data_IF_809817422087
#
_entry.id   IF_809817422087
#
_cell.length_a   1.000
_cell.length_b   1.000
_cell.length_c   1.000
_cell.angle_alpha   90.00
_cell.angle_beta   90.00
_cell.angle_gamma   90.00
#
_symmetry.space_group_name_H-M   'P 1'
#
loop_
_entity.id
_entity.type
_entity.pdbx_description
1 polymer ?
#
# COMPACT_ATOMS: atom_id res chain seq x y z
N UNK A 1 -60.81 -66.66 -16.69
CA UNK A 1 -60.74 -67.07 -15.33
C UNK A 1 -60.90 -65.49 -14.38
N UNK A 2 -61.42 -64.93 -13.27
CA UNK A 2 -61.50 -64.25 -12.76
C UNK A 2 -60.33 -63.77 -11.76
N UNK A 3 -59.35 -62.68 -12.33
CA UNK A 3 -58.49 -62.47 -10.89
C UNK A 3 -58.91 -61.97 -10.14
N UNK A 4 -57.88 -61.82 -8.72
CA UNK A 4 -58.17 -61.20 -7.63
C UNK A 4 -57.90 -59.66 -8.01
N UNK A 5 -58.79 -58.35 -7.34
CA UNK A 5 -58.77 -57.69 -7.31
C UNK A 5 -57.61 -56.98 -6.74
N UNK A 6 -55.97 -56.26 -7.07
CA UNK A 6 -54.93 -55.57 -6.78
C UNK A 6 -54.99 -54.76 -5.83
N UNK A 7 -54.89 -54.43 -4.73
CA UNK A 7 -54.54 -53.01 -3.89
C UNK A 7 -53.30 -52.95 -3.50
N UNK A 8 -52.61 -51.33 -3.39
CA UNK A 8 -51.40 -51.04 -2.88
C UNK A 8 -51.70 -50.71 -1.82
N UNK A 9 -52.26 -51.68 -0.82
CA UNK A 9 -51.74 -51.84 0.71
C UNK A 9 -51.12 -52.86 1.48
N UNK A 10 -50.05 -52.55 2.28
CA UNK A 10 -49.51 -53.40 3.61
C UNK A 10 -49.97 -53.57 4.61
N UNK A 11 -50.75 -54.62 4.38
CA UNK A 11 -51.51 -55.70 5.01
C UNK A 11 -50.79 -57.02 6.19
N UNK A 12 -50.90 -57.40 6.95
CA UNK A 12 -50.63 -58.29 7.50
C UNK A 12 -50.76 -59.70 6.78
N UNK A 13 -50.31 -60.66 6.86
CA UNK A 13 -50.69 -62.01 5.83
C UNK A 13 -51.86 -62.90 6.81
N UNK A 14 -53.01 -62.95 6.46
CA UNK A 14 -53.82 -63.62 7.39
C UNK A 14 -53.40 -65.37 7.51
N UNK A 15 -52.95 -65.80 8.39
CA UNK A 15 -53.01 -66.95 8.93
C UNK A 15 -54.45 -67.53 8.94
N UNK A 16 -54.58 -69.37 7.85
CA UNK A 16 -55.92 -69.57 7.51
C UNK A 16 -56.21 -70.55 9.55
N UNK A 17 -56.71 -70.05 10.06
CA UNK A 17 -57.48 -71.23 11.19
C UNK A 17 -58.15 -72.59 10.77
N UNK A 18 -57.88 -73.47 11.90
CA UNK A 18 -58.55 -74.81 11.98
C UNK A 18 -60.28 -74.33 11.66
N UNK A 19 -60.62 -73.09 12.87
CA UNK A 19 -62.08 -73.18 12.93
C UNK A 19 -62.44 -72.57 11.36
N UNK A 20 -61.29 -71.68 10.58
CA UNK A 20 -62.12 -71.19 9.32
C UNK A 20 -62.82 -71.78 8.15
N UNK A 21 -64.03 -71.57 8.04
CA UNK A 21 -65.18 -72.26 6.66
C UNK A 21 -63.63 -72.19 4.96
N UNK A 22 -63.83 -72.91 4.63
CA UNK A 22 -63.33 -73.15 3.07
C UNK A 22 -64.31 -72.30 2.24
N UNK A 23 -64.32 -70.71 2.18
CA UNK A 23 -64.80 -70.21 1.36
C UNK A 23 -63.97 -69.78 -0.28
N UNK A 24 -64.35 -70.24 -1.29
CA UNK A 24 -63.42 -69.41 -2.14
C UNK A 24 -64.26 -68.01 -2.97
N UNK A 25 -63.91 -67.68 -3.43
CA UNK A 25 -64.31 -66.69 -4.62
C UNK A 25 -64.15 -65.16 -3.93
N UNK A 26 -64.33 -64.13 -4.55
CA UNK A 26 -63.87 -62.66 -3.94
C UNK A 26 -64.38 -62.20 -2.40
N UNK A 27 -63.38 -62.24 -1.46
CA UNK A 27 -63.48 -62.06 -0.69
C UNK A 27 -63.70 -63.26 0.42
N UNK A 28 -63.76 -64.42 0.02
CA UNK A 28 -63.69 -65.78 0.59
C UNK A 28 -62.29 -65.59 1.46
N UNK A 29 -62.87 -66.12 2.79
CA UNK A 29 -61.20 -66.33 3.67
C UNK A 29 -59.58 -67.40 2.87
N UNK A 30 -60.50 -68.55 2.05
CA UNK A 30 -59.22 -68.91 1.19
C UNK A 30 -58.31 -68.24 0.43
N UNK A 31 -58.86 -67.26 -0.07
CA UNK A 31 -58.23 -66.11 -0.96
C UNK A 31 -57.48 -65.43 0.16
N UNK A 32 -58.05 -65.16 1.19
CA UNK A 32 -56.95 -63.77 1.86
C UNK A 32 -55.76 -63.35 2.31
N UNK A 33 -55.21 -64.70 2.34
CA UNK A 33 -53.44 -64.57 2.24
C UNK A 33 -52.96 -64.39 0.88
N UNK A 34 -53.80 -64.69 0.05
CA UNK A 34 -52.89 -65.03 -1.61
C UNK A 34 -53.45 -63.24 -1.46
N UNK A 35 -54.48 -62.89 -1.25
CA UNK A 35 -54.78 -61.35 -1.66
C UNK A 35 -54.19 -60.13 -0.61
N UNK A 36 -53.61 -60.53 0.48
CA UNK A 36 -52.35 -60.07 1.41
C UNK A 36 -51.44 -59.73 0.83
N UNK A 37 -50.72 -61.19 -0.05
CA UNK A 37 -49.30 -61.26 -0.58
C UNK A 37 -49.53 -60.21 -2.07
N UNK A 38 -50.39 -60.38 -2.70
CA UNK A 38 -50.40 -59.81 -3.75
C UNK A 38 -50.75 -58.24 -3.85
N UNK A 39 -51.55 -57.89 -2.98
CA UNK A 39 -51.40 -55.93 -2.20
C UNK A 39 -50.04 -55.79 -1.94
N UNK A 40 -49.53 -56.94 -1.23
CA UNK A 40 -47.77 -56.37 -0.46
C UNK A 40 -46.91 -56.18 -1.80
N UNK A 41 -47.25 -56.81 -2.46
CA UNK A 41 -46.29 -57.05 -4.05
C UNK A 41 -47.02 -55.67 -5.20
N UNK A 42 -47.95 -55.12 -5.21
CA UNK A 42 -48.28 -53.91 -5.30
C UNK A 42 -47.49 -52.85 -4.77
N UNK A 43 -47.82 -52.81 -3.58
CA UNK A 43 -47.30 -52.05 -2.79
C UNK A 43 -45.58 -51.83 -2.90
N UNK A 44 -44.81 -52.76 -2.61
CA UNK A 44 -43.54 -53.02 -2.79
C UNK A 44 -43.17 -52.12 -4.32
N UNK A 45 -43.98 -53.02 -5.32
CA UNK A 45 -43.63 -52.12 -7.06
C UNK A 45 -43.56 -50.85 -7.25
N UNK A 46 -44.85 -50.66 -6.47
CA UNK A 46 -44.91 -48.74 -6.61
C UNK A 46 -43.79 -48.08 -5.59
N UNK A 47 -43.47 -48.93 -4.71
CA UNK A 47 -42.42 -48.54 -3.75
C UNK A 47 -41.00 -48.17 -4.54
N UNK A 48 -41.03 -49.62 -5.21
CA UNK A 48 -39.40 -49.41 -6.01
C UNK A 48 -39.87 -48.63 -7.49
N UNK A 49 -40.87 -48.40 -7.93
CA UNK A 49 -41.31 -47.79 -9.18
C UNK A 49 -40.56 -46.02 -8.59
N UNK A 50 -41.22 -45.58 -7.80
CA UNK A 50 -40.66 -44.33 -6.81
C UNK A 50 -39.25 -44.33 -6.73
N UNK A 51 -38.38 -44.95 -6.58
CA UNK A 51 -37.06 -45.18 -6.59
C UNK A 51 -36.16 -45.59 -7.69
N UNK A 52 -36.71 -46.20 -8.94
CA UNK A 52 -36.11 -46.35 -10.05
C UNK A 52 -35.56 -45.12 -10.94
N UNK A 53 -36.46 -43.89 -11.11
CA UNK A 53 -36.20 -43.27 -12.19
C UNK A 53 -35.42 -42.11 -11.74
N UNK A 54 -35.15 -41.38 -13.04
CA UNK A 54 -34.03 -40.32 -13.22
C UNK A 54 -34.41 -39.14 -12.09
N UNK A 55 -33.35 -38.85 -11.24
CA UNK A 55 -33.54 -37.93 -10.48
C UNK A 55 -33.77 -36.42 -10.94
N UNK A 56 -34.53 -35.33 -10.30
CA UNK A 56 -34.72 -34.11 -10.76
C UNK A 56 -34.58 -32.99 -9.82
N UNK A 57 -34.71 -32.10 -9.93
CA UNK A 57 -34.95 -30.78 -8.46
C UNK A 57 -36.18 -31.14 -8.13
N UNK A 58 -36.92 -31.74 -8.52
CA UNK A 58 -38.60 -32.05 -8.19
C UNK A 58 -38.81 -33.43 -7.56
N UNK A 59 -38.08 -34.33 -7.90
CA UNK A 59 -38.13 -35.62 -7.89
C UNK A 59 -37.26 -36.13 -7.42
N UNK A 60 -37.39 -36.86 -6.57
CA UNK A 60 -35.79 -37.76 -6.01
C UNK A 60 -36.01 -39.20 -6.92
N UNK A 61 -34.55 -39.45 -7.09
CA UNK A 61 -34.56 -40.65 -8.12
C UNK A 61 -32.75 -40.96 -8.31
N UNK A 62 -32.74 -41.61 -8.93
CA UNK A 62 -31.17 -42.06 -8.67
C UNK A 62 -30.44 -41.29 -10.13
N UNK A 63 -29.10 -40.77 -9.79
CA UNK A 63 -28.55 -40.21 -10.55
C UNK A 63 -27.25 -40.79 -10.42
N UNK A 64 -26.28 -40.36 -12.12
CA UNK A 64 -24.99 -41.02 -12.33
C UNK A 64 -23.93 -39.75 -11.77
N UNK A 65 -23.20 -40.61 -11.19
CA UNK A 65 -22.16 -39.55 -10.12
C UNK A 65 -20.76 -39.22 -11.53
N UNK A 66 -20.52 -38.03 -11.58
CA UNK A 66 -19.48 -37.44 -12.27
C UNK A 66 -18.32 -36.62 -11.52
N UNK A 67 -16.67 -37.26 -11.63
CA UNK A 67 -15.82 -36.29 -10.93
C UNK A 67 -15.05 -35.30 -11.64
N UNK A 68 -15.83 -34.93 -13.27
CA UNK A 68 -15.51 -33.89 -13.84
C UNK A 68 -15.99 -32.42 -14.00
N UNK A 69 -15.18 -31.57 -13.82
CA UNK A 69 -14.82 -29.77 -13.35
C UNK A 69 -15.68 -29.37 -14.50
N UNK A 70 -15.53 -29.74 -15.53
CA UNK A 70 -15.97 -29.42 -16.67
C UNK A 70 -17.11 -30.25 -17.43
N UNK A 71 -17.97 -30.95 -16.72
CA UNK A 71 -18.81 -31.40 -17.53
C UNK A 71 -19.99 -30.65 -18.04
N UNK A 72 -20.28 -30.73 -19.40
CA UNK A 72 -21.94 -30.14 -19.88
C UNK A 72 -23.19 -31.02 -19.75
N UNK A 73 -22.96 -32.39 -18.95
CA UNK A 73 -23.99 -32.98 -18.46
C UNK A 73 -24.70 -32.57 -17.54
N UNK A 74 -26.37 -32.57 -17.50
CA UNK A 74 -27.39 -31.67 -16.88
C UNK A 74 -28.51 -33.17 -16.18
N UNK A 75 -27.95 -34.30 -16.16
CA UNK A 75 -28.30 -35.40 -15.69
C UNK A 75 -27.68 -36.54 -15.19
N UNK A 76 -26.26 -36.18 -14.78
CA UNK A 76 -25.34 -36.50 -13.69
C UNK A 76 -25.05 -35.19 -12.80
N UNK A 77 -24.81 -36.01 -11.48
CA UNK A 77 -24.52 -35.26 -10.48
C UNK A 77 -22.94 -35.33 -10.10
N UNK A 78 -22.75 -33.99 -9.28
CA UNK A 78 -21.45 -33.77 -9.14
C UNK A 78 -20.61 -34.53 -8.34
N UNK A 79 -19.66 -34.94 -7.70
CA UNK A 79 -18.99 -35.75 -6.88
C UNK A 79 -18.51 -34.49 -5.70
N UNK A 80 -18.36 -34.91 -4.38
CA UNK A 80 -17.18 -34.05 -3.84
C UNK A 80 -16.25 -33.71 -4.02
N UNK A 81 -15.50 -34.77 -4.88
CA UNK A 81 -14.22 -34.79 -5.57
C UNK A 81 -14.21 -33.81 -6.69
N UNK A 82 -15.10 -33.47 -7.00
CA UNK A 82 -15.27 -32.37 -8.57
C UNK A 82 -14.81 -31.23 -7.54
N UNK A 83 -16.29 -31.10 -6.76
CA UNK A 83 -16.26 -29.80 -6.11
C UNK A 83 -15.10 -29.40 -5.55
N UNK A 84 -14.20 -30.03 -4.68
CA UNK A 84 -13.20 -29.78 -4.01
C UNK A 84 -11.80 -29.17 -5.34
N UNK A 85 -11.98 -30.27 -6.21
CA UNK A 85 -10.94 -29.48 -7.18
C UNK A 85 -11.29 -28.24 -7.84
N UNK A 86 -12.53 -28.14 -8.10
CA UNK A 86 -12.84 -26.84 -8.48
C UNK A 86 -12.49 -25.61 -7.66
N UNK A 87 -13.09 -25.50 -6.21
CA UNK A 87 -12.60 -25.47 -5.49
C UNK A 87 -11.20 -24.85 -5.32
N UNK A 88 -10.09 -25.73 -5.26
CA UNK A 88 -8.68 -25.77 -4.86
C UNK A 88 -8.20 -24.83 -6.53
N UNK A 89 -8.80 -24.80 -7.65
CA UNK A 89 -8.66 -24.35 -8.73
C UNK A 89 -8.53 -22.86 -8.85
N UNK A 90 -9.59 -22.52 -8.65
CA UNK A 90 -10.15 -21.47 -7.91
C UNK A 90 -9.45 -20.32 -6.95
N UNK A 91 -9.24 -21.33 -6.01
CA UNK A 91 -8.19 -21.12 -4.36
C UNK A 91 -6.63 -20.46 -5.43
N UNK A 92 -6.25 -21.95 -6.40
CA UNK A 92 -4.42 -21.46 -6.90
C UNK A 92 -4.96 -20.14 -7.71
N UNK A 93 -6.05 -20.02 -8.60
CA UNK A 93 -6.09 -18.60 -9.33
C UNK A 93 -6.22 -17.22 -8.77
N UNK A 94 -6.91 -17.35 -7.01
CA UNK A 94 -7.23 -15.92 -6.75
C UNK A 94 -5.97 -15.86 -5.83
N UNK A 95 -5.09 -16.94 -5.32
CA UNK A 95 -3.82 -16.70 -4.52
C UNK A 95 -2.68 -15.74 -5.30
N UNK A 96 -2.78 -16.28 -7.07
CA UNK A 96 -2.18 -15.15 -7.93
C UNK A 96 -2.40 -13.86 -8.24
N UNK A 97 -3.56 -13.27 -7.28
CA UNK A 97 -4.13 -12.42 -7.61
C UNK A 97 -3.72 -11.85 -6.21
N UNK A 98 -2.92 -10.53 -6.31
CA UNK A 98 -2.38 -9.79 -4.51
C UNK A 98 -3.62 -9.41 -4.20
N UNK A 99 -4.37 -8.84 -4.06
CA UNK A 99 -5.39 -8.40 -3.46
C UNK A 99 -6.94 -8.43 -3.04
N UNK A 100 -7.10 -9.97 -3.45
CA UNK A 100 -8.43 -10.61 -2.83
C UNK A 100 -8.01 -11.94 -2.42
N UNK A 101 -9.02 -12.17 -1.43
CA UNK A 101 -9.49 -13.49 -0.27
C UNK A 101 -10.81 -14.45 -1.14
N UNK A 102 -10.31 -15.52 -1.40
CA UNK A 102 -10.93 -16.54 -1.60
C UNK A 102 -12.91 -16.49 -0.98
N UNK A 103 -12.60 -15.68 0.55
CA UNK A 103 -14.11 -15.92 1.00
C UNK A 103 -14.52 -14.00 0.46
N UNK A 104 -14.31 -13.36 -0.09
CA UNK A 104 -14.64 -11.92 -1.10
C UNK A 104 -15.02 -12.20 -2.45
N UNK A 105 -14.69 -13.44 -2.43
CA UNK A 105 -15.29 -13.72 -4.13
C UNK A 105 -15.98 -14.77 -5.09
N UNK A 106 -16.13 -15.70 -4.00
CA UNK A 106 -16.80 -17.10 -3.97
C UNK A 106 -18.03 -16.73 -3.06
N UNK A 107 -18.25 -16.14 -2.41
CA UNK A 107 -19.61 -16.24 -1.73
C UNK A 107 -20.91 -15.86 -2.21
N UNK A 108 -20.42 -15.10 -3.68
CA UNK A 108 -21.58 -14.48 -4.51
C UNK A 108 -21.75 -13.26 -3.97
N UNK A 109 -21.72 -12.31 -3.05
CA UNK A 109 -22.03 -11.51 -2.44
C UNK A 109 -21.93 -10.16 -2.86
N UNK A 110 -20.10 -10.01 -3.88
CA UNK A 110 -19.62 -8.60 -4.32
C UNK A 110 -20.39 -8.59 -5.80
N UNK A 111 -20.90 -7.95 -6.35
CA UNK A 111 -21.13 -6.86 -7.56
C UNK A 111 -19.70 -6.15 -8.04
N UNK A 112 -19.21 -5.64 -6.55
CA UNK A 112 -17.89 -4.59 -7.29
C UNK A 112 -16.45 -5.18 -6.66
N UNK A 113 -15.53 -5.13 -7.67
CA UNK A 113 -13.96 -5.40 -6.91
C UNK A 113 -13.55 -4.27 -6.15
N UNK A 114 -14.20 -5.09 -4.69
CA UNK A 114 -14.13 -4.15 -3.32
C UNK A 114 -12.66 -4.66 -3.14
N UNK A 115 -11.46 -3.83 -3.96
CA UNK A 115 -10.28 -4.42 -2.80
C UNK A 115 -10.48 -3.56 -1.66
N UNK A 116 -10.35 -4.42 -0.40
CA UNK A 116 -10.65 -3.81 0.84
C UNK A 116 -9.36 -2.57 1.38
N UNK A 117 -10.33 -1.79 2.12
CA UNK A 117 -9.37 -0.20 2.72
C UNK A 117 -8.14 -1.00 2.88
N UNK A 118 -8.16 -1.99 3.82
CA UNK A 118 -6.62 -2.33 4.42
C UNK A 118 -5.47 -3.23 3.55
N UNK A 119 -5.98 -3.64 1.97
CA UNK A 119 -5.40 -3.95 1.23
C UNK A 119 -4.20 -2.72 0.12
N UNK A 120 -5.43 -1.83 0.65
CA UNK A 120 -5.14 -0.49 -0.37
C UNK A 120 -4.66 0.40 0.40
N UNK A 121 -4.31 0.38 1.43
CA UNK A 121 -3.42 0.66 3.11
C UNK A 121 -1.94 0.20 3.17
N UNK A 122 -2.11 -1.18 3.10
CA UNK A 122 -1.28 -2.03 2.71
C UNK A 122 -0.24 -1.71 1.51
N UNK A 123 -0.80 -1.37 0.81
CA UNK A 123 0.30 -1.23 -0.96
C UNK A 123 0.66 0.37 -0.83
N UNK A 124 0.09 1.16 0.25
CA UNK A 124 0.47 2.51 0.28
C UNK A 124 -0.40 3.90 -0.17
N UNK A 125 -1.70 3.47 -0.66
CA UNK A 125 -2.49 4.14 -1.61
C UNK A 125 -3.42 4.95 -0.74
N UNK A 126 -3.51 4.94 0.48
CA UNK A 126 -4.69 5.11 1.62
C UNK A 126 -3.55 5.56 2.78
N UNK A 127 -4.22 6.89 3.50
CA UNK A 127 -3.48 6.86 4.77
C UNK A 127 -4.57 5.71 6.27
N UNK A 128 -3.61 5.38 6.46
CA UNK A 128 -4.82 4.46 7.44
C UNK A 128 -4.93 4.87 8.68
N UNK A 129 -3.94 5.86 9.56
CA UNK A 129 -3.80 6.33 10.80
C UNK A 129 -3.02 7.87 10.52
N UNK A 130 -3.60 8.72 11.14
CA UNK A 130 -2.42 9.87 11.81
C UNK A 130 -1.88 9.55 13.36
N UNK A 131 -0.57 9.09 13.44
CA UNK A 131 -0.72 8.96 15.28
C UNK A 131 0.71 8.93 15.41
N UNK A 132 0.77 8.94 16.72
CA UNK A 132 2.00 9.72 17.32
C UNK A 132 2.90 8.12 17.40
N UNK A 133 4.47 8.57 16.87
CA UNK A 133 5.55 7.42 16.75
C UNK A 133 6.15 7.58 17.81
N UNK A 134 5.82 6.65 19.13
CA UNK A 134 6.42 6.02 19.70
C UNK A 134 7.68 5.40 19.97
N UNK A 135 7.56 4.49 18.45
CA UNK A 135 8.76 3.30 18.44
C UNK A 135 9.92 3.83 17.26
N UNK A 136 10.73 3.10 17.85
CA UNK A 136 11.77 3.61 16.73
C UNK A 136 11.86 3.51 15.59
N UNK A 137 11.27 2.20 15.22
CA UNK A 137 11.31 1.33 14.52
C UNK A 137 10.05 1.06 13.91
N UNK A 138 10.41 1.47 12.51
CA UNK A 138 8.83 0.91 11.63
C UNK A 138 9.06 -0.05 10.99
N UNK A 139 7.69 -0.90 11.07
CA UNK A 139 7.66 -2.57 10.52
C UNK A 139 6.84 -2.06 9.31
N UNK A 140 6.99 -3.10 8.04
CA UNK A 140 6.18 -3.30 6.72
C UNK A 140 4.74 -3.10 6.90
N UNK A 141 4.29 -3.51 8.28
CA UNK A 141 3.22 -3.38 8.72
C UNK A 141 2.55 -2.09 8.75
N UNK A 142 3.04 -1.20 8.74
CA UNK A 142 2.73 0.44 8.79
C UNK A 142 3.07 1.49 7.66
N UNK A 143 2.88 0.21 6.68
CA UNK A 143 2.94 1.01 5.39
C UNK A 143 1.42 1.50 5.01
N UNK A 144 1.80 2.52 4.59
CA UNK A 144 0.46 3.35 4.30
C UNK A 144 0.33 4.78 5.70
N UNK A 145 0.55 4.35 6.66
CA UNK A 145 1.02 4.98 7.78
C UNK A 145 1.28 6.71 7.61
N UNK A 146 0.64 7.64 8.03
CA UNK A 146 1.21 9.23 8.63
C UNK A 146 1.67 8.91 10.49
N UNK A 147 2.70 9.27 10.39
CA UNK A 147 3.03 9.78 12.04
C UNK A 147 3.68 11.33 11.74
N UNK A 148 3.20 11.48 13.15
CA UNK A 148 3.62 13.14 13.68
C UNK A 148 4.67 12.30 15.33
N UNK A 149 5.71 13.51 15.42
CA UNK A 149 6.66 13.01 16.47
C UNK A 149 6.93 14.37 17.04
N UNK A 150 6.58 14.15 18.61
CA UNK A 150 6.42 15.17 19.57
C UNK A 150 7.17 14.43 20.66
N UNK A 151 7.31 13.44 20.59
CA UNK A 151 7.83 12.69 22.05
C UNK A 151 9.67 13.04 22.33
N UNK A 152 9.85 13.35 23.57
CA UNK A 152 10.82 13.65 24.32
C UNK A 152 12.11 12.57 23.66
N UNK A 153 11.98 11.20 23.57
CA UNK A 153 12.61 9.55 23.22
C UNK A 153 11.89 8.94 22.03
N UNK A 154 12.06 8.35 21.25
CA UNK A 154 13.32 8.77 20.56
C UNK A 154 13.33 9.81 19.35
N UNK A 155 14.89 10.43 18.89
CA UNK A 155 15.11 11.43 18.10
C UNK A 155 15.98 10.46 16.92
N UNK A 156 15.97 9.46 16.92
CA UNK A 156 15.86 7.91 15.75
C UNK A 156 15.01 7.35 15.48
N UNK A 157 14.65 7.38 14.05
CA UNK A 157 13.59 6.19 13.55
C UNK A 157 14.29 5.45 12.25
N UNK A 158 14.01 4.54 12.51
CA UNK A 158 14.30 3.46 11.20
C UNK A 158 13.48 3.02 10.75
N UNK A 159 13.15 3.12 8.80
CA UNK A 159 12.22 2.90 7.94
C UNK A 159 12.50 1.06 7.92
N UNK A 160 11.24 0.92 7.69
CA UNK A 160 10.96 -0.93 7.18
C UNK A 160 12.51 -1.19 6.12
N UNK A 161 12.54 -2.55 6.65
CA UNK A 161 13.88 -3.43 5.38
C UNK A 161 13.15 -3.46 4.31
N UNK A 162 13.31 -2.67 3.44
CA UNK A 162 12.82 -2.85 1.56
C UNK A 162 13.37 -3.90 0.98
N UNK A 163 14.73 -4.70 1.50
CA UNK A 163 15.17 -5.76 0.68
C UNK A 163 14.85 -6.80 0.05
N UNK A 164 13.71 -6.95 0.43
CA UNK A 164 12.78 -8.59 -0.06
C UNK A 164 11.28 -7.89 -0.38
N UNK A 165 11.16 -6.69 -0.52
CA UNK A 165 9.73 -6.17 -1.13
C UNK A 165 10.11 -6.27 -3.08
N UNK A 166 9.20 -7.04 -3.31
CA UNK A 166 9.43 -7.04 -4.85
C UNK A 166 8.31 -5.90 -5.41
N UNK A 167 7.67 -5.41 -5.02
CA UNK A 167 6.72 -4.03 -5.76
C UNK A 167 7.29 -2.88 -5.10
N UNK A 168 6.47 -1.73 -5.91
CA UNK A 168 6.45 -0.46 -5.78
C UNK A 168 5.24 0.31 -5.16
N UNK A 169 5.51 1.56 -4.62
CA UNK A 169 4.42 2.10 -4.05
C UNK A 169 4.21 2.15 -2.71
N UNK A 170 4.69 1.42 -1.84
CA UNK A 170 4.39 1.52 -0.81
C UNK A 170 4.85 2.82 0.22
N UNK A 171 4.13 3.47 1.08
CA UNK A 171 4.24 4.93 1.57
C UNK A 171 4.57 5.01 3.12
N UNK A 172 5.56 5.88 3.34
CA UNK A 172 5.65 6.10 5.28
C UNK A 172 5.23 7.31 5.45
N UNK A 173 4.41 8.22 5.96
CA UNK A 173 5.05 9.64 6.00
C UNK A 173 5.42 10.04 7.32
N UNK A 174 6.24 11.09 7.69
CA UNK A 174 6.91 11.29 9.24
C UNK A 174 6.56 12.77 9.26
N UNK A 175 6.05 13.48 10.36
CA UNK A 175 5.93 15.03 10.48
C UNK A 175 6.74 15.26 11.69
N UNK A 176 7.81 15.52 11.96
CA UNK A 176 8.90 16.58 13.37
C UNK A 176 8.04 17.37 13.70
N UNK A 177 7.01 17.57 14.85
CA UNK A 177 6.38 18.32 15.33
C UNK A 177 7.72 19.26 16.54
N UNK A 178 8.68 18.39 16.90
CA UNK A 178 9.45 18.72 18.15
C UNK A 178 10.11 19.90 17.44
N UNK A 179 10.61 20.63 18.74
CA UNK A 179 11.93 21.67 18.69
C UNK A 179 13.22 21.38 18.04
N UNK A 180 13.33 19.93 17.86
CA UNK A 180 14.49 19.61 18.03
C UNK A 180 14.60 18.44 16.64
N UNK A 181 16.05 18.59 15.86
CA UNK A 181 15.98 17.61 14.69
C UNK A 181 15.95 15.77 15.11
N UNK A 182 15.29 15.43 14.42
CA UNK A 182 14.65 13.81 14.04
C UNK A 182 15.58 13.42 12.84
N UNK A 183 15.97 11.84 12.95
CA UNK A 183 16.93 11.40 12.20
C UNK A 183 16.00 9.86 11.61
N UNK A 184 16.02 9.88 10.26
CA UNK A 184 15.28 8.77 9.73
C UNK A 184 16.15 7.80 8.93
N UNK A 185 16.30 6.93 9.40
CA UNK A 185 17.65 5.94 8.80
C UNK A 185 16.77 4.79 8.28
N UNK A 186 17.49 4.00 6.91
CA UNK A 186 16.40 3.08 6.11
C UNK A 186 16.83 1.84 7.38
N UNK A 187 16.12 0.58 6.83
CA UNK A 187 16.03 -0.34 7.80
C UNK A 187 17.07 -1.44 7.61
N UNK A 188 17.91 -1.35 6.53
CA UNK A 188 19.04 -1.85 5.96
C UNK A 188 19.78 -1.09 5.27
N UNK A 189 21.34 -1.58 5.56
CA UNK A 189 22.22 -1.05 5.14
C UNK A 189 22.76 -1.19 3.47
N UNK A 190 21.78 -1.96 2.85
CA UNK A 190 22.02 -2.53 1.78
C UNK A 190 20.32 -1.08 0.78
N UNK A 191 19.87 -0.90 1.55
CA UNK A 191 18.82 0.28 0.98
C UNK A 191 19.14 1.55 1.06
N UNK A 192 18.96 2.62 1.12
CA UNK A 192 19.11 3.88 0.42
C UNK A 192 17.62 4.95 0.09
N UNK A 193 17.65 5.97 0.36
CA UNK A 193 16.80 7.16 -0.01
C UNK A 193 17.59 7.77 -0.90
N UNK A 194 16.69 8.17 -1.91
CA UNK A 194 16.88 8.93 -3.04
C UNK A 194 16.28 10.51 -2.47
N UNK A 195 17.12 11.53 -2.88
CA UNK A 195 17.15 12.81 -2.53
C UNK A 195 17.72 13.48 -3.45
N UNK A 196 17.37 14.74 -4.09
CA UNK A 196 17.41 15.80 -4.90
C UNK A 196 19.18 15.31 -5.87
N UNK A 197 19.52 14.91 -6.65
CA UNK A 197 20.67 14.28 -7.32
C UNK A 197 21.67 13.23 -6.25
N UNK A 198 21.07 12.75 -5.21
CA UNK A 198 21.79 12.34 -4.38
C UNK A 198 21.17 11.02 -3.58
N UNK A 199 21.84 10.02 -2.89
CA UNK A 199 21.31 8.85 -2.23
C UNK A 199 22.08 8.75 -0.85
N UNK A 200 21.33 8.79 0.50
CA UNK A 200 21.90 8.66 1.56
C UNK A 200 20.93 7.56 1.95
N UNK A 201 21.59 7.24 3.36
CA UNK A 201 21.19 5.82 4.35
C UNK A 201 20.45 6.83 5.53
N UNK A 202 20.59 8.44 5.79
CA UNK A 202 19.99 8.77 6.71
C UNK A 202 19.35 10.00 5.99
N UNK A 203 17.85 10.86 6.57
CA UNK A 203 17.52 12.07 6.50
C UNK A 203 17.43 12.75 8.08
N UNK A 204 17.42 13.71 7.69
CA UNK A 204 17.52 14.53 9.15
C UNK A 204 16.18 15.13 8.90
N UNK A 205 14.91 15.17 9.36
CA UNK A 205 14.34 15.98 9.80
C UNK A 205 14.09 17.39 10.79
N UNK A 206 14.16 18.42 10.21
CA UNK A 206 14.24 19.27 11.14
C UNK A 206 13.00 20.22 11.78
N UNK A 207 12.73 20.48 13.03
CA UNK A 207 11.61 21.00 13.38
C UNK A 207 10.48 21.44 12.30
N UNK A 208 9.13 20.83 12.56
CA UNK A 208 8.35 21.13 11.59
C UNK A 208 7.99 20.95 10.53
N UNK A 209 9.23 19.79 9.70
CA UNK A 209 9.24 19.27 8.81
C UNK A 209 9.02 18.03 8.57
N UNK A 210 8.43 17.55 7.33
CA UNK A 210 7.74 16.18 7.17
C UNK A 210 8.66 15.62 5.95
N UNK A 211 8.66 14.60 5.67
CA UNK A 211 8.91 13.37 4.80
C UNK A 211 8.13 12.27 4.29
N UNK A 212 7.93 12.48 3.46
CA UNK A 212 6.96 11.10 2.59
C UNK A 212 7.68 10.34 2.01
N UNK A 213 8.30 8.92 2.53
CA UNK A 213 9.00 8.48 2.05
C UNK A 213 8.36 6.55 1.24
N UNK A 214 8.77 6.90 -0.21
CA UNK A 214 7.99 5.98 -1.30
C UNK A 214 8.91 4.84 -1.53
N UNK A 215 8.53 3.49 -1.56
CA UNK A 215 9.13 2.49 -2.14
C UNK A 215 9.48 2.31 -3.53
N UNK A 216 10.42 2.63 -3.96
CA UNK A 216 10.54 2.50 -5.51
C UNK A 216 11.42 0.99 -5.76
N UNK A 217 11.92 0.82 -7.20
CA UNK A 217 11.98 -0.43 -7.53
C UNK A 217 13.35 -1.05 -7.10
N UNK A 218 13.69 -1.46 -6.71
CA UNK A 218 15.54 -2.52 -5.82
C UNK A 218 15.49 -1.90 -4.96
N UNK A 219 15.44 -1.55 -3.75
CA UNK A 219 15.74 -1.46 -2.42
C UNK A 219 15.97 0.18 -2.25
N UNK A 220 15.08 1.53 -2.77
CA UNK A 220 15.52 2.34 -2.67
C UNK A 220 14.18 2.86 -2.23
N UNK A 221 14.49 3.74 -1.10
CA UNK A 221 13.09 4.54 -0.53
C UNK A 221 13.29 6.29 -1.42
N UNK A 222 12.55 6.66 -2.19
CA UNK A 222 12.12 7.98 -2.99
C UNK A 222 11.58 8.61 -1.64
N UNK A 223 12.31 9.84 -1.30
CA UNK A 223 11.94 10.56 0.13
C UNK A 223 11.34 11.93 -1.25
N UNK A 224 10.42 12.28 -0.43
CA UNK A 224 9.51 13.49 -0.73
C UNK A 224 8.91 14.73 0.15
N UNK A 225 8.86 16.09 0.23
CA UNK A 225 8.17 16.78 1.42
C UNK A 225 9.30 17.83 1.77
N UNK A 226 9.17 18.64 2.45
CA UNK A 226 9.83 20.09 3.11
C UNK A 226 10.70 19.35 3.15
N UNK A 227 11.05 19.00 3.95
CA UNK A 227 12.77 18.08 4.70
C UNK A 227 13.46 18.04 3.59
N UNK A 228 13.18 17.41 1.86
CA UNK A 228 13.64 17.40 1.40
C UNK A 228 13.90 18.40 0.28
N UNK A 229 13.03 19.74 -0.06
CA UNK A 229 13.06 20.41 -0.83
C UNK A 229 13.80 21.51 -0.60
N UNK A 230 14.41 21.69 0.52
CA UNK A 230 15.23 22.20 1.61
C UNK A 230 16.88 21.61 0.70
N UNK A 231 16.64 20.09 0.29
CA UNK A 231 18.17 19.34 -0.69
C UNK A 231 18.18 19.67 -1.74
N UNK A 232 17.19 20.67 -2.37
CA UNK A 232 16.91 20.80 -3.88
C UNK A 232 18.13 21.77 -4.09
N UNK A 233 18.63 21.89 -5.29
CA UNK A 233 19.45 22.30 -5.90
C UNK A 233 19.33 24.18 -6.13
N UNK A 234 17.87 24.28 -6.29
CA UNK A 234 17.40 25.65 -6.57
C UNK A 234 16.65 26.22 -5.29
N UNK A 235 16.99 25.24 -4.40
CA UNK A 235 16.44 26.07 -3.16
C UNK A 235 18.20 26.57 -2.37
N UNK A 236 19.43 25.96 -2.82
CA UNK A 236 20.78 25.81 -1.84
C UNK A 236 20.89 27.25 -1.44
N UNK A 237 21.36 27.03 -0.30
CA UNK A 237 21.77 28.11 0.03
C UNK A 237 22.87 28.20 1.67
N UNK A 238 23.89 29.04 1.82
CA UNK A 238 24.97 28.82 3.21
C UNK A 238 24.27 30.13 3.62
N UNK A 239 24.04 30.08 4.94
CA UNK A 239 23.91 30.86 5.93
C UNK A 239 25.13 31.72 6.79
N UNK A 240 26.03 31.59 6.55
CA UNK A 240 27.21 31.90 6.90
C UNK A 240 27.18 33.81 6.70
N UNK A 241 27.35 34.23 8.11
CA UNK A 241 27.60 35.70 7.89
C UNK A 241 28.34 36.34 7.26
N UNK A 242 29.77 35.77 6.84
CA UNK A 242 30.65 36.57 6.27
C UNK A 242 30.93 34.92 4.69
N UNK A 243 30.48 35.71 3.76
CA UNK A 243 30.19 34.43 2.29
C UNK A 243 29.12 33.55 2.29
N UNK A 244 28.44 34.37 2.99
CA UNK A 244 26.81 33.58 3.14
C UNK A 244 26.33 33.84 1.41
N UNK A 245 25.46 32.99 0.83
CA UNK A 245 24.78 32.96 -0.56
C UNK A 245 23.49 32.29 -0.64
N UNK A 246 22.52 32.82 -1.17
CA UNK A 246 21.29 31.74 -1.81
C UNK A 246 20.74 31.98 -2.86
N UNK A 247 20.76 30.45 -3.73
CA UNK A 247 19.93 30.47 -4.53
C UNK A 247 18.64 30.97 -4.70
N UNK A 248 18.05 31.05 -5.58
CA UNK A 248 16.68 31.77 -6.02
C UNK A 248 16.04 30.61 -6.57
N UNK A 249 14.36 30.46 -6.71
CA UNK A 249 13.60 29.88 -7.96
C UNK A 249 13.98 30.06 -8.98
N UNK A 250 13.70 31.72 -9.35
CA UNK A 250 13.80 32.11 -10.68
C UNK A 250 15.19 32.09 -11.72
N UNK A 251 16.81 31.43 -10.33
CA UNK A 251 17.74 30.78 -11.52
C UNK A 251 19.12 31.86 -10.56
N UNK A 252 18.12 33.37 -10.18
CA UNK A 252 19.01 34.86 -9.51
C UNK A 252 20.19 33.56 -8.36
N UNK A 253 20.99 34.22 -7.80
CA UNK A 253 22.03 34.01 -6.82
C UNK A 253 22.03 35.45 -6.21
N UNK A 254 22.11 35.07 -5.03
CA UNK A 254 22.38 36.05 -3.70
C UNK A 254 23.59 36.06 -2.84
N UNK A 255 24.50 36.70 -3.04
CA UNK A 255 25.71 36.26 -2.05
C UNK A 255 25.86 37.74 -1.21
N UNK A 256 26.36 37.47 0.29
CA UNK A 256 26.76 38.51 0.79
C UNK A 256 28.47 38.40 1.64
N UNK A 257 29.09 39.00 2.20
CA UNK A 257 30.19 39.33 2.67
C UNK A 257 30.66 39.82 3.39
N UNK A 258 32.35 40.24 3.42
CA UNK A 258 33.03 40.69 3.64
C UNK A 258 33.86 41.50 2.62
N UNK A 259 34.31 42.39 2.36
CA UNK A 259 35.58 43.03 1.65
C UNK A 259 36.23 43.58 1.87
N UNK A 260 37.88 43.20 1.59
CA UNK A 260 39.04 43.97 2.45
C UNK A 260 39.43 45.20 1.93
N UNK A 261 39.90 45.74 2.63
CA UNK A 261 39.81 47.52 2.72
C UNK A 261 41.51 47.77 3.14
N UNK A 262 42.07 47.71 2.04
CA UNK A 262 43.20 47.96 1.83
C UNK A 262 43.47 49.16 0.57
N UNK A 263 44.38 49.96 0.87
CA UNK A 263 44.99 51.39 0.14
C UNK A 263 45.28 50.41 -0.95
N UNK A 264 44.33 50.73 -2.51
CA UNK A 264 43.85 50.48 -3.39
C UNK A 264 42.73 49.12 -4.08
N UNK A 265 42.53 48.75 -5.39
CA UNK A 265 41.86 47.45 -6.19
C UNK A 265 42.37 46.86 -5.03
N UNK A 266 41.09 46.10 -4.49
CA UNK A 266 41.36 44.91 -3.54
C UNK A 266 40.01 44.14 -4.59
N UNK A 267 40.87 42.77 -4.66
CA UNK A 267 40.30 41.75 -5.37
C UNK A 267 39.81 40.86 -4.03
N UNK A 268 37.86 40.51 -3.83
CA UNK A 268 37.27 39.43 -2.79
C UNK A 268 36.51 38.56 -3.22
N UNK A 269 36.93 37.30 -3.47
CA UNK A 269 36.43 36.19 -4.01
C UNK A 269 35.11 35.63 -3.40
N UNK A 270 34.03 35.49 -3.99
CA UNK A 270 32.83 35.14 -3.53
C UNK A 270 32.96 33.77 -3.54
N UNK A 271 31.71 33.44 -2.41
CA UNK A 271 31.41 31.95 -2.09
C UNK A 271 31.35 31.11 -3.13
N UNK A 272 30.41 31.38 -4.23
CA UNK A 272 30.15 30.49 -5.34
C UNK A 272 30.50 31.05 -6.60
N UNK A 273 30.34 30.70 -7.93
CA UNK A 273 30.63 31.42 -9.13
C UNK A 273 29.46 31.66 -9.49
N UNK A 274 29.05 32.51 -10.31
CA UNK A 274 28.03 32.78 -11.23
C UNK A 274 27.85 32.41 -12.17
N UNK A 275 26.94 30.82 -11.99
CA UNK A 275 27.29 30.14 -13.78
C UNK A 275 27.13 30.80 -15.13
N UNK A 276 26.25 32.22 -14.81
CA UNK A 276 26.26 32.46 -16.08
C UNK A 276 26.92 34.20 -16.12
N UNK A 277 26.39 35.06 -15.43
CA UNK A 277 26.53 36.47 -15.32
C UNK A 277 26.79 37.39 -14.03
N UNK A 278 27.33 37.74 -13.73
CA UNK A 278 27.52 38.87 -12.37
C UNK A 278 26.87 40.32 -12.71
N UNK A 279 25.87 40.33 -12.41
CA UNK A 279 24.99 41.51 -12.57
C UNK A 279 25.40 42.71 -11.50
N UNK A 280 25.77 42.56 -10.29
CA UNK A 280 25.60 43.85 -9.89
C UNK A 280 26.42 43.39 -8.23
N UNK A 281 27.44 44.39 -7.65
CA UNK A 281 27.59 44.31 -6.08
C UNK A 281 27.24 45.68 -5.54
N UNK A 282 26.58 45.80 -4.45
CA UNK A 282 26.76 47.10 -3.59
C UNK A 282 27.48 46.97 -2.33
N UNK A 283 28.20 47.51 -2.50
CA UNK A 283 29.18 47.59 -0.93
C UNK A 283 28.75 48.60 -0.08
N UNK A 284 29.13 48.24 1.16
CA UNK A 284 29.23 49.14 2.20
C UNK A 284 29.72 48.89 3.01
N UNK A 285 30.59 50.60 3.37
CA UNK A 285 31.75 50.44 4.60
C UNK A 285 31.21 50.15 6.05
N UNK A 286 31.63 49.34 6.92
CA UNK A 286 31.81 49.45 8.04
C UNK A 286 31.87 50.76 8.63
N UNK A 287 31.15 50.71 10.26
CA UNK A 287 31.58 51.88 11.18
C UNK A 287 31.70 51.63 12.64
N UNK A 288 32.58 52.22 12.92
CA UNK A 288 32.68 52.57 14.63
C UNK A 288 32.29 53.57 14.76
N UNK A 289 31.59 52.71 15.87
CA UNK A 289 30.64 53.79 17.23
C UNK A 289 31.52 55.02 17.33
N UNK A 290 30.69 56.08 17.34
CA UNK A 290 31.82 57.45 17.50
C UNK A 290 33.61 57.29 17.47
N UNK A 291 33.77 56.85 16.39
CA UNK A 291 35.06 57.06 15.49
C UNK A 291 35.37 58.47 14.89
N UNK A 292 33.81 58.98 14.78
CA UNK A 292 33.73 59.95 13.51
C UNK A 292 34.41 59.86 12.03
N UNK A 293 34.70 58.41 11.81
CA UNK A 293 35.84 58.05 11.03
C UNK A 293 34.28 58.22 9.76
N UNK A 294 34.44 58.52 8.64
CA UNK A 294 33.01 58.85 7.79
C UNK A 294 34.23 58.02 6.41
N UNK A 295 33.86 57.41 5.53
CA UNK A 295 34.43 57.68 4.22
C UNK A 295 33.87 56.57 3.08
N UNK A 296 34.39 56.83 1.74
CA UNK A 296 33.48 55.73 0.39
C UNK A 296 34.61 54.81 0.37
N UNK A 297 33.57 53.80 0.00
CA UNK A 297 34.11 52.54 -0.97
C UNK A 297 32.87 52.71 -2.08
N UNK A 298 33.73 51.69 -2.79
CA UNK A 298 33.04 51.37 -4.65
C UNK A 298 33.15 50.21 -4.69
N UNK A 299 32.76 49.57 -5.62
CA UNK A 299 33.52 48.22 -5.95
C UNK A 299 32.54 47.75 -7.39
N UNK A 300 32.78 47.08 -8.57
CA UNK A 300 32.45 46.56 -9.17
C UNK A 300 32.25 45.06 -9.65
N UNK A 301 32.21 44.57 -10.39
CA UNK A 301 32.31 42.80 -10.76
C UNK A 301 33.91 43.04 -11.33
N UNK A 302 34.37 42.00 -10.94
CA UNK A 302 35.82 41.72 -11.81
C UNK A 302 35.68 40.57 -12.35
N UNK A 303 35.18 39.44 -11.98
CA UNK A 303 34.59 38.30 -12.54
C UNK A 303 33.25 37.63 -12.28
N UNK A 304 32.66 36.68 -12.77
CA UNK A 304 31.90 35.81 -12.36
C UNK A 304 31.85 35.36 -10.87
N UNK A 305 33.09 35.44 -10.15
CA UNK A 305 33.58 34.96 -8.52
C UNK A 305 34.23 36.08 -7.95
N UNK A 306 34.53 37.09 -8.59
CA UNK A 306 35.31 38.11 -7.34
C UNK A 306 34.12 39.24 -7.75
N UNK A 307 34.52 40.16 -6.48
CA UNK A 307 34.40 42.06 -6.42
C UNK A 307 35.69 42.39 -6.39
N UNK A 308 35.81 43.45 -7.07
CA UNK A 308 37.23 44.34 -7.22
C UNK A 308 36.37 45.52 -6.19
N UNK A 309 36.77 45.87 -5.20
CA UNK A 309 36.67 47.16 -4.29
C UNK A 309 37.71 48.02 -4.38
N UNK A 310 37.15 49.43 -3.93
CA UNK A 310 38.27 50.22 -3.76
C UNK A 310 38.14 51.58 -2.65
N UNK A 311 38.64 51.41 -1.40
CA UNK A 311 38.29 52.39 -0.33
C UNK A 311 39.12 53.65 -0.16
N UNK A 312 38.74 54.88 0.20
CA UNK A 312 39.79 55.75 0.35
C UNK A 312 40.07 56.03 1.69
N UNK A 313 39.94 55.42 2.47
CA UNK A 313 40.51 55.23 4.17
C UNK A 313 40.62 53.62 4.62
N UNK A 314 42.15 53.14 4.23
CA UNK A 314 42.52 51.62 4.71
C UNK A 314 41.76 51.30 6.31
N UNK A 315 41.38 50.38 7.21
CA UNK A 315 41.34 49.99 8.02
C UNK A 315 40.16 49.65 8.38
N UNK A 316 39.00 50.33 8.17
CA UNK A 316 37.33 49.84 9.00
C UNK A 316 36.88 48.82 8.07
N UNK A 317 37.44 48.24 7.09
CA UNK A 317 36.43 46.97 6.76
C UNK A 317 35.22 47.54 5.62
N UNK A 318 34.60 46.78 5.11
CA UNK A 318 33.60 46.51 4.44
C UNK A 318 32.36 45.61 3.90
N UNK A 319 31.01 45.56 3.90
CA UNK A 319 30.07 44.88 3.56
C UNK A 319 29.98 44.89 2.01
N UNK A 320 29.46 43.63 1.31
CA UNK A 320 28.53 43.21 -0.05
C UNK A 320 27.86 42.65 0.42
N UNK A 321 26.81 43.09 -0.91
CA UNK A 321 25.60 42.02 -1.27
C UNK A 321 25.64 42.07 -2.98
N UNK A 322 25.73 41.16 -3.38
CA UNK A 322 25.62 40.55 -4.92
C UNK A 322 24.52 40.03 -5.56
N UNK A 323 24.53 39.92 -6.92
CA UNK A 323 23.47 39.20 -7.36
C UNK A 323 23.99 38.85 -8.64
N UNK A 324 23.44 37.97 -9.25
CA UNK A 324 23.74 37.11 -10.22
C UNK A 324 22.86 36.30 -10.87
N UNK A 325 23.43 35.05 -11.39
CA UNK A 325 22.53 33.83 -12.09
C UNK A 325 23.48 33.02 -13.03
#
# INVERSE_FOLDING_TARGET
MADLPEQEAWEGVRQLETSDRALGGPGGVMNAPLRNLTNRTAYLKKALDGKTGAASTTTAGIVKLSSATNSDSSTDAATASAVKKAYDLADSKLSSIPFATVSEVLDGGSTEKVVNPKTLQSKGNFYSNVSLLTTSKITTAQFGARFWVDYSSPSAYTLPDISNIVGCGQTITIWNVKDTNITISVGNSSNSISIPMSTVTTLTLKPTESATFIVEQVKVWHATGDAVLRLAPSWSFNPAFNGGWQKLPSGLIIQWGGVSTISGDTTTMLPVTFPTAFLHAAVTMDYTPASGAVTYIAACPGSRSTIVSRTASPGLGGRYIAIGY
#
